data_IF_053727828051
#
_entry.id   IF_053727828051
#
_cell.length_a   1.000
_cell.length_b   1.000
_cell.length_c   1.000
_cell.angle_alpha   90.00
_cell.angle_beta   90.00
_cell.angle_gamma   90.00
#
_symmetry.space_group_name_H-M   'P 1'
#
loop_
_entity.id
_entity.type
_entity.pdbx_description
1 polymer ?
#
# COMPACT_ATOMS: atom_id res chain seq x y z
N UNK A 1 -29.21 43.70 46.97
CA UNK A 1 -29.72 43.73 45.57
C UNK A 1 -29.03 42.52 44.84
N UNK A 2 -29.34 40.71 44.46
CA UNK A 2 -28.37 40.12 44.30
C UNK A 2 -27.67 39.64 43.06
N UNK A 3 -26.98 39.44 42.91
CA UNK A 3 -26.09 39.60 41.06
C UNK A 3 -26.77 38.29 40.72
N UNK A 4 -27.27 38.36 39.61
CA UNK A 4 -27.66 37.30 38.39
C UNK A 4 -26.65 36.99 37.77
N UNK A 5 -25.93 35.98 38.23
CA UNK A 5 -24.72 35.06 36.92
C UNK A 5 -26.11 33.97 35.93
N UNK A 6 -25.93 34.67 34.69
CA UNK A 6 -26.35 33.90 33.82
C UNK A 6 -25.30 33.47 32.59
N UNK A 7 -25.00 32.16 32.28
CA UNK A 7 -24.29 31.46 31.67
C UNK A 7 -24.56 31.22 30.34
N UNK A 8 -23.09 31.63 29.65
CA UNK A 8 -22.76 31.92 28.16
C UNK A 8 -22.85 30.16 27.77
N UNK A 9 -23.80 30.16 26.81
CA UNK A 9 -23.44 28.57 26.71
C UNK A 9 -22.68 28.58 25.07
N UNK A 10 -21.79 28.07 25.43
CA UNK A 10 -20.66 27.90 23.86
C UNK A 10 -20.82 26.51 23.48
N UNK A 11 -21.45 26.65 22.22
CA UNK A 11 -22.01 25.77 20.96
C UNK A 11 -20.50 25.55 20.55
N UNK A 12 -19.99 24.39 21.17
CA UNK A 12 -18.60 23.72 20.10
C UNK A 12 -19.07 22.86 18.95
N UNK A 13 -19.15 23.59 17.59
CA UNK A 13 -19.48 22.24 16.54
C UNK A 13 -18.20 21.20 15.89
N UNK A 14 -18.15 20.24 17.01
CA UNK A 14 -16.67 19.77 17.08
C UNK A 14 -17.23 18.91 15.17
N UNK A 15 -16.77 19.21 14.35
CA UNK A 15 -16.74 18.78 12.76
C UNK A 15 -15.70 17.58 12.74
N UNK A 16 -16.29 16.19 13.27
CA UNK A 16 -15.76 14.95 13.28
C UNK A 16 -15.12 14.74 11.79
N UNK A 17 -13.83 15.08 11.75
CA UNK A 17 -13.19 14.89 10.30
C UNK A 17 -13.68 12.81 10.27
N UNK A 18 -14.48 12.32 9.25
CA UNK A 18 -14.08 11.18 9.15
C UNK A 18 -12.92 10.98 8.13
N UNK A 19 -11.92 10.34 9.02
CA UNK A 19 -11.23 9.22 7.90
C UNK A 19 -11.85 8.78 7.52
N UNK A 20 -11.78 8.96 5.95
CA UNK A 20 -12.14 7.93 5.19
C UNK A 20 -11.39 6.97 5.15
N UNK A 21 -10.96 5.60 5.49
CA UNK A 21 -10.41 4.98 5.61
C UNK A 21 -10.27 4.44 4.23
N UNK A 22 -9.08 4.80 3.81
CA UNK A 22 -8.54 4.81 2.05
C UNK A 22 -8.15 3.27 2.03
N UNK A 23 -8.65 2.09 1.47
CA UNK A 23 -8.65 0.88 0.90
C UNK A 23 -6.99 1.06 0.18
N UNK A 24 -6.02 0.81 1.25
CA UNK A 24 -4.84 0.69 0.37
C UNK A 24 -4.42 -0.85 0.34
N UNK A 25 -3.76 -1.44 -1.32
CA UNK A 25 -3.35 -1.90 -1.47
C UNK A 25 -2.58 -3.25 -0.48
N UNK A 26 -2.45 -4.30 -0.52
CA UNK A 26 -1.56 -4.74 0.24
C UNK A 26 -0.08 -5.78 -0.48
N UNK A 27 0.59 -5.68 0.04
CA UNK A 27 1.97 -6.58 -0.43
C UNK A 27 1.73 -8.17 0.63
N UNK A 28 1.20 -9.45 0.38
CA UNK A 28 1.19 -10.30 0.71
C UNK A 28 1.99 -11.12 0.81
N UNK A 29 2.80 -11.31 -0.01
CA UNK A 29 3.91 -11.78 -0.37
C UNK A 29 4.81 -11.28 -0.84
N UNK A 30 6.16 -11.47 0.00
CA UNK A 30 6.30 -11.34 1.01
C UNK A 30 5.92 -10.68 1.81
N UNK A 31 5.66 -11.95 2.77
CA UNK A 31 5.34 -11.41 4.56
C UNK A 31 6.42 -10.58 5.17
N UNK A 32 5.90 -8.97 6.10
CA UNK A 32 7.17 -8.31 6.60
C UNK A 32 8.46 -9.55 7.48
N UNK A 33 9.40 -9.21 6.99
CA UNK A 33 10.55 -9.63 7.92
C UNK A 33 10.83 -11.13 7.20
N UNK A 34 10.59 -11.44 6.20
CA UNK A 34 10.99 -12.35 4.95
C UNK A 34 12.41 -12.08 4.64
N UNK A 35 13.31 -13.08 4.51
CA UNK A 35 14.80 -13.16 3.90
C UNK A 35 14.68 -13.24 2.39
N UNK A 36 15.26 -12.49 1.91
CA UNK A 36 15.05 -12.84 -0.06
C UNK A 36 16.89 -12.56 -0.18
N UNK A 37 17.02 -13.12 -1.30
CA UNK A 37 18.80 -13.58 -1.75
C UNK A 37 18.64 -12.64 -2.65
N UNK A 38 19.82 -11.79 -2.89
CA UNK A 38 20.35 -10.43 -3.56
C UNK A 38 20.41 -11.80 -4.97
N UNK A 39 20.18 -11.60 -6.27
CA UNK A 39 20.19 -11.94 -7.55
C UNK A 39 19.20 -12.63 -7.93
N UNK A 40 18.30 -13.07 -6.71
CA UNK A 40 16.96 -14.23 -7.48
C UNK A 40 15.97 -13.75 -7.61
N UNK A 41 15.34 -14.85 -8.06
CA UNK A 41 13.71 -14.20 -8.58
C UNK A 41 12.76 -14.83 -7.41
N UNK A 42 11.79 -13.79 -7.45
CA UNK A 42 10.82 -13.37 -6.11
C UNK A 42 9.61 -13.25 -6.77
N UNK A 43 9.16 -13.95 -6.09
CA UNK A 43 7.52 -13.21 -6.59
C UNK A 43 6.62 -12.42 -5.44
N UNK A 44 6.33 -11.53 -6.02
CA UNK A 44 5.38 -10.19 -4.94
C UNK A 44 3.88 -10.70 -5.36
N UNK A 45 3.04 -10.56 -4.27
CA UNK A 45 1.38 -10.88 -4.14
C UNK A 45 1.50 -10.36 -3.99
N UNK A 46 0.61 -8.83 -4.89
CA UNK A 46 0.10 -7.40 -4.81
C UNK A 46 -1.66 -8.05 -4.78
N UNK A 47 -2.15 -7.57 -3.59
CA UNK A 47 -3.66 -7.90 -3.17
C UNK A 47 -4.08 -6.16 -3.17
N UNK A 48 -5.54 -6.27 -4.27
CA UNK A 48 -6.03 -5.12 -4.18
C UNK A 48 -6.95 -4.87 -2.81
N UNK A 49 -6.79 -3.18 -3.08
CA UNK A 49 -8.00 -3.26 -1.63
C UNK A 49 -9.27 -2.80 -1.89
N UNK A 50 -10.21 -3.14 -0.86
CA UNK A 50 -11.36 -3.04 -0.41
C UNK A 50 -11.78 -1.53 -0.90
N UNK A 51 -11.92 -1.10 -2.38
CA UNK A 51 -12.63 0.24 -2.06
C UNK A 51 -14.28 0.44 -2.34
N UNK A 52 -14.28 1.75 -1.38
CA UNK A 52 -15.84 1.97 -1.10
C UNK A 52 -16.24 2.30 -1.96
N UNK A 53 -16.03 3.14 -3.27
CA UNK A 53 -15.88 3.39 -4.28
C UNK A 53 -15.70 3.11 -5.54
N UNK A 54 -16.32 2.74 -6.97
CA UNK A 54 -15.77 2.21 -7.99
C UNK A 54 -14.22 3.24 -7.84
N UNK A 55 -13.44 2.11 -8.78
CA UNK A 55 -11.94 2.39 -8.77
C UNK A 55 -11.98 1.91 -10.65
N UNK A 56 -11.02 2.60 -11.48
CA UNK A 56 -10.41 2.16 -12.72
C UNK A 56 -8.81 2.16 -12.23
N UNK A 57 -8.09 1.17 -12.35
CA UNK A 57 -7.36 0.41 -12.32
C UNK A 57 -6.36 1.36 -13.68
N UNK A 58 -4.70 1.62 -12.90
CA UNK A 58 -4.14 2.44 -14.34
C UNK A 58 -3.14 1.51 -13.86
N UNK A 59 -2.16 1.72 -12.87
CA UNK A 59 -0.72 1.08 -12.92
C UNK A 59 -0.04 0.45 -11.22
N UNK A 60 0.86 -0.14 -11.61
CA UNK A 60 1.19 -0.24 -10.32
C UNK A 60 3.32 -0.15 -10.24
N UNK A 61 3.85 0.07 -9.27
CA UNK A 61 5.48 0.19 -9.48
C UNK A 61 5.48 -0.77 -8.28
N UNK A 62 6.57 -1.38 -8.28
CA UNK A 62 6.93 -2.21 -7.00
C UNK A 62 8.33 -1.86 -7.32
N UNK A 63 9.27 -1.77 -5.81
CA UNK A 63 10.55 -1.22 -5.69
C UNK A 63 10.93 -1.46 -4.32
N UNK A 64 12.43 -1.69 -4.26
CA UNK A 64 13.19 -1.39 -3.42
C UNK A 64 13.78 -0.24 -2.67
N UNK A 65 13.62 -0.04 -1.31
CA UNK A 65 14.61 0.71 -0.80
C UNK A 65 15.42 0.76 0.86
N UNK A 66 16.60 1.29 0.67
CA UNK A 66 17.14 0.23 2.08
C UNK A 66 16.79 1.41 3.39
N UNK A 67 16.56 0.46 4.14
CA UNK A 67 15.80 1.15 5.49
C UNK A 67 17.04 1.99 6.19
N UNK A 68 16.68 2.70 6.60
CA UNK A 68 18.04 3.38 7.70
C UNK A 68 17.71 2.98 9.13
N UNK A 69 18.35 3.20 10.18
CA UNK A 69 18.31 2.52 11.54
C UNK A 69 17.15 3.45 12.06
N UNK A 70 16.69 4.19 11.68
CA UNK A 70 15.65 4.97 12.27
C UNK A 70 14.76 4.77 11.60
N UNK A 71 14.41 4.44 9.90
CA UNK A 71 13.27 4.72 9.27
C UNK A 71 13.28 3.71 8.27
N UNK A 72 12.04 3.25 7.61
CA UNK A 72 12.04 3.07 5.94
C UNK A 72 11.53 4.07 4.86
N UNK A 73 11.87 3.79 3.92
CA UNK A 73 11.35 5.21 3.18
C UNK A 73 9.97 4.42 2.40
N UNK A 74 8.80 5.46 2.39
CA UNK A 74 7.59 5.15 1.77
C UNK A 74 7.64 5.21 0.09
N UNK A 75 7.55 3.94 -0.87
CA UNK A 75 7.77 4.25 -1.78
C UNK A 75 6.66 4.98 -2.37
N UNK A 76 6.22 6.10 -2.24
CA UNK A 76 5.71 6.85 -2.65
C UNK A 76 6.74 8.65 -2.71
N UNK A 77 8.11 8.45 -1.79
CA UNK A 77 8.85 9.09 -1.52
C UNK A 77 10.15 8.54 -2.55
N UNK A 78 10.43 7.48 -2.39
CA UNK A 78 11.39 6.91 -3.15
C UNK A 78 11.58 5.10 -3.37
N UNK A 79 11.98 4.86 -4.57
CA UNK A 79 12.28 3.84 -4.88
C UNK A 79 13.50 3.48 -5.72
N UNK A 80 14.87 3.10 -4.74
CA UNK A 80 16.33 3.24 -5.01
C UNK A 80 16.31 1.94 -6.26
N UNK A 81 15.47 1.48 -6.18
CA UNK A 81 15.37 0.03 -7.28
C UNK A 81 13.98 -0.01 -7.94
N UNK A 82 13.71 0.12 -8.74
CA UNK A 82 12.62 0.00 -9.70
C UNK A 82 12.56 -1.43 -10.16
N UNK A 83 11.96 -2.13 -9.67
CA UNK A 83 12.02 -4.08 -9.20
C UNK A 83 10.69 -4.24 -10.89
N UNK A 84 9.38 -3.06 -10.63
CA UNK A 84 8.90 -3.29 -11.77
C UNK A 84 7.81 -2.09 -11.72
N UNK A 85 7.31 -1.58 -13.11
CA UNK A 85 6.69 -0.63 -13.37
C UNK A 85 5.66 -1.05 -14.61
N UNK A 86 4.08 -1.08 -14.15
CA UNK A 86 3.45 -1.55 -15.72
C UNK A 86 1.97 -1.43 -14.92
N UNK A 87 1.01 -2.18 -16.05
CA UNK A 87 -0.33 -1.80 -15.93
C UNK A 87 -0.73 -3.07 -14.41
N UNK A 88 -1.70 -2.63 -13.85
CA UNK A 88 -2.29 -3.56 -12.38
C UNK A 88 -3.32 -4.43 -12.82
N UNK A 89 -3.71 -5.06 -12.92
CA UNK A 89 -5.10 -5.83 -13.19
C UNK A 89 -5.68 -6.78 -12.45
N UNK A 90 -5.18 -7.19 -11.15
CA UNK A 90 -5.85 -7.79 -10.03
C UNK A 90 -7.35 -8.96 -10.70
N UNK A 91 -7.14 -10.23 -10.09
CA UNK A 91 -7.86 -11.72 -10.59
C UNK A 91 -8.46 -11.79 -9.56
N UNK A 92 -9.94 -11.87 -9.34
CA UNK A 92 -10.50 -12.32 -8.27
C UNK A 92 -10.19 -14.18 -8.45
N UNK A 93 -9.85 -14.69 -7.29
CA UNK A 93 -9.86 -16.28 -7.29
C UNK A 93 -11.47 -16.69 -7.97
N UNK A 94 -11.36 -17.82 -8.92
CA UNK A 94 -12.81 -18.51 -9.03
C UNK A 94 -13.58 -19.46 -8.34
N UNK A 95 -13.15 -19.49 -6.86
CA UNK A 95 -13.87 -20.69 -6.35
C UNK A 95 -14.27 -19.48 -5.17
N UNK A 96 -15.83 -19.64 -4.55
CA UNK A 96 -16.04 -19.26 -3.49
C UNK A 96 -15.62 -19.11 -1.87
N UNK A 97 -14.69 -18.49 -1.60
CA UNK A 97 -13.69 -18.68 -0.66
C UNK A 97 -14.69 -18.08 0.37
N UNK A 98 -15.28 -18.57 1.10
CA UNK A 98 -15.94 -17.65 2.61
C UNK A 98 -14.77 -16.45 3.11
N UNK A 99 -15.07 -15.68 2.94
CA UNK A 99 -14.19 -14.59 3.69
C UNK A 99 -12.57 -14.64 4.15
N UNK A 100 -12.31 -15.38 3.37
CA UNK A 100 -10.92 -15.74 3.45
C UNK A 100 -9.89 -14.46 2.95
N UNK A 101 -8.92 -14.04 3.56
CA UNK A 101 -8.32 -13.05 2.96
C UNK A 101 -7.47 -13.50 1.09
N UNK A 102 -7.76 -14.34 1.14
CA UNK A 102 -7.52 -15.42 -0.62
C UNK A 102 -8.79 -14.85 -1.18
N UNK A 103 -9.27 -14.41 -1.24
CA UNK A 103 -11.20 -13.86 -1.27
C UNK A 103 -10.73 -12.65 -2.24
N UNK A 104 -9.85 -11.82 -1.99
CA UNK A 104 -9.34 -10.41 -2.22
C UNK A 104 -9.03 -10.66 -4.17
N UNK A 105 -9.03 -9.66 -5.13
CA UNK A 105 -8.10 -9.55 -6.06
C UNK A 105 -6.79 -9.21 -5.92
N UNK A 106 -6.06 -10.32 -6.59
CA UNK A 106 -4.47 -9.66 -6.64
C UNK A 106 -4.05 -10.14 -7.84
N UNK A 107 -2.67 -10.01 -8.03
CA UNK A 107 -1.97 -9.99 -9.33
C UNK A 107 -0.38 -10.58 -8.46
N UNK A 108 0.13 -11.53 -8.75
CA UNK A 108 1.57 -12.36 -8.79
C UNK A 108 2.67 -11.44 -9.62
N UNK A 109 3.64 -10.32 -9.47
CA UNK A 109 4.46 -9.97 -10.03
C UNK A 109 6.09 -10.73 -9.73
N UNK A 110 6.99 -11.56 -10.75
CA UNK A 110 8.07 -12.07 -10.38
C UNK A 110 9.39 -10.66 -10.77
N UNK A 111 9.75 -10.58 -9.99
CA UNK A 111 11.03 -9.55 -10.11
C UNK A 111 12.40 -10.31 -9.60
N UNK A 112 13.38 -9.52 -10.48
CA UNK A 112 14.58 -9.98 -9.66
C UNK A 112 15.28 -8.91 -8.72
N UNK A 113 15.40 -9.85 -7.47
CA UNK A 113 16.37 -8.72 -6.01
C UNK A 113 17.60 -8.41 -7.35
N UNK A 114 17.94 -7.01 -7.04
CA UNK A 114 18.98 -6.96 -7.40
C UNK A 114 20.66 -7.33 -6.63
N UNK A 115 21.23 -7.42 -6.96
CA UNK A 115 22.35 -8.55 -7.06
C UNK A 115 23.36 -7.68 -5.79
N UNK A 116 23.26 -6.74 -5.55
CA UNK A 116 24.29 -5.90 -4.91
C UNK A 116 23.17 -5.21 -3.67
N UNK A 117 22.19 -5.78 -3.35
CA UNK A 117 21.33 -5.51 -2.70
C UNK A 117 21.62 -6.26 -1.54
N UNK A 118 21.95 -5.50 -0.14
CA UNK A 118 22.02 -6.34 0.97
C UNK A 118 21.79 -5.76 3.16
N UNK A 119 21.05 -6.25 3.69
CA UNK A 119 20.47 -6.14 4.57
C UNK A 119 19.25 -5.78 4.58
N UNK A 120 18.37 -4.72 5.49
CA UNK A 120 17.57 -4.30 5.79
C UNK A 120 16.63 -3.52 4.71
N UNK A 121 15.56 -3.58 3.69
CA UNK A 121 15.10 -2.99 2.75
C UNK A 121 13.70 -3.11 2.99
N UNK A 122 13.16 -2.27 2.38
CA UNK A 122 11.17 -1.65 2.22
C UNK A 122 11.08 -2.24 0.63
N UNK A 123 10.66 -2.77 0.86
CA UNK A 123 9.99 -3.75 -0.95
C UNK A 123 8.52 -2.64 -0.50
N UNK A 124 8.31 -1.86 -1.43
CA UNK A 124 7.44 -1.01 -1.35
C UNK A 124 6.53 -1.21 -3.07
N UNK A 125 4.82 -0.90 -2.93
CA UNK A 125 4.26 -0.74 -3.93
C UNK A 125 3.22 0.52 -3.87
N UNK A 126 3.99 1.45 -5.52
CA UNK A 126 2.51 2.68 -5.66
C UNK A 126 1.88 2.35 -6.56
N UNK A 127 0.88 2.11 -5.98
CA UNK A 127 -0.57 2.13 -6.90
C UNK A 127 -1.00 3.28 -7.45
N UNK A 128 -1.50 3.41 -8.50
CA UNK A 128 -2.63 4.65 -8.86
C UNK A 128 -3.40 4.05 -9.58
N UNK A 129 -4.70 4.68 -9.43
CA UNK A 129 -5.97 4.52 -10.24
C UNK A 129 -6.99 5.92 -10.36
N UNK A 130 -7.90 5.98 -10.48
CA UNK A 130 -8.97 6.76 -10.90
C UNK A 130 -10.36 6.44 -10.16
N UNK A 131 -10.69 7.38 -9.21
CA UNK A 131 -11.82 7.23 -8.19
C UNK A 131 -12.82 7.73 -8.55
N UNK A 132 -13.66 7.38 -8.82
CA UNK A 132 -15.21 8.37 -8.93
C UNK A 132 -15.52 8.74 -7.62
N UNK A 133 -16.09 9.92 -7.65
CA UNK A 133 -16.54 10.81 -6.30
C UNK A 133 -18.08 10.82 -6.04
N UNK A 134 -18.54 11.30 -5.65
CA UNK A 134 -20.36 11.46 -5.27
C UNK A 134 -20.85 12.45 -6.51
N UNK A 135 -20.04 12.75 -7.36
CA UNK A 135 -20.53 14.27 -8.54
C UNK A 135 -20.20 12.80 -9.58
N UNK A 136 -20.67 13.02 -11.20
CA UNK A 136 -20.15 12.26 -11.93
C UNK A 136 -18.62 13.17 -12.46
N UNK A 137 -17.58 12.80 -11.68
CA UNK A 137 -16.23 13.52 -11.96
C UNK A 137 -15.30 12.05 -11.31
N UNK A 138 -13.88 11.88 -11.94
CA UNK A 138 -12.96 11.37 -11.95
C UNK A 138 -11.97 12.19 -11.33
N UNK A 139 -11.36 11.12 -10.16
CA UNK A 139 -10.23 12.04 -9.94
C UNK A 139 -8.80 11.02 -9.66
N UNK A 140 -7.65 11.32 -9.69
CA UNK A 140 -6.79 10.33 -9.92
C UNK A 140 -6.33 9.99 -7.99
N UNK A 141 -6.23 8.73 -8.07
CA UNK A 141 -5.92 8.23 -6.57
C UNK A 141 -4.74 7.77 -6.58
N UNK A 142 -3.74 7.53 -5.89
CA UNK A 142 -2.48 7.05 -5.43
C UNK A 142 -2.57 6.21 -4.07
N UNK A 143 -2.30 5.20 -3.70
CA UNK A 143 -2.17 4.24 -2.46
C UNK A 143 -0.79 3.76 -2.53
N UNK A 144 -0.35 3.26 -1.38
CA UNK A 144 1.22 2.72 -1.45
C UNK A 144 0.97 1.54 -0.31
N UNK A 145 1.64 0.60 -0.35
CA UNK A 145 1.92 -0.75 0.30
C UNK A 145 3.75 -0.90 0.65
N UNK A 146 3.60 -1.27 2.28
CA UNK A 146 5.33 -1.60 2.25
C UNK A 146 5.33 -2.65 3.09
N UNK A 147 6.25 -3.92 2.91
CA UNK A 147 6.78 -4.48 3.56
C UNK A 147 8.18 -4.66 3.77
N UNK A 148 9.00 -5.03 4.89
CA UNK A 148 10.25 -5.29 5.41
C UNK A 148 10.81 -5.97 4.79
N UNK A 149 11.54 -6.30 4.13
CA UNK A 149 12.51 -7.74 3.88
C UNK A 149 13.92 -7.64 4.31
N UNK A 150 14.79 -8.42 4.41
CA UNK A 150 16.19 -8.82 4.73
C UNK A 150 17.02 -9.12 3.80
N UNK A 151 17.67 -8.68 2.96
CA UNK A 151 17.96 -9.37 1.87
C UNK A 151 19.65 -9.35 2.23
N UNK A 152 19.72 -11.15 1.84
CA UNK A 152 21.23 -11.39 2.10
C UNK A 152 22.25 -11.84 1.11
N UNK A 153 23.43 -11.81 0.87
CA UNK A 153 23.76 -11.83 -0.40
C UNK A 153 23.92 -13.80 -0.72
N UNK A 154 23.55 -13.93 -2.43
CA UNK A 154 24.19 -15.02 -3.12
C UNK A 154 25.01 -15.92 -2.52
N UNK A 155 24.62 -17.04 -1.47
CA UNK A 155 26.11 -17.79 -1.54
C UNK A 155 26.60 -18.07 -2.76
N UNK A 156 27.91 -18.32 -2.60
CA UNK A 156 28.95 -18.48 -4.05
C UNK A 156 29.09 -19.91 -3.59
#
# INVERSE_FOLDING_TARGET
MKNVFRSVSYFVLALASTQFAHGNPVIWIPTDGTTLTAGSEVTVMVQDAAYATPIVETSLSLGLSPCSDTSCPSPDTSMLYLLYTGGFNPQRPSSPVSYDPGSYAFQNFTVTIPSEASGNYTLGALHTFWSESALPEYFPGTDVATVTVNIIPASN
#
